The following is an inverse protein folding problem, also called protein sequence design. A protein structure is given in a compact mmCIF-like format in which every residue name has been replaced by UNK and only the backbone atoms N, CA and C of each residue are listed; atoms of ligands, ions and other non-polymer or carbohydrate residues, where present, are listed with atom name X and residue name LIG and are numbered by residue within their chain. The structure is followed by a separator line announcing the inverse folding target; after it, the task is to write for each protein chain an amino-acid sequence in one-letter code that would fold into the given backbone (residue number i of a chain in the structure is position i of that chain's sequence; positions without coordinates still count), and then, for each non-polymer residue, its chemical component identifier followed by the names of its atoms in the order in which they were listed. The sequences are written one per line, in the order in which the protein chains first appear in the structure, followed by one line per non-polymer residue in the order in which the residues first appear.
data_IF_254546301266
#
_entry.id   IF_254546301266
#
_cell.length_a   1.000
_cell.length_b   1.000
_cell.length_c   1.000
_cell.angle_alpha   90.00
_cell.angle_beta   90.00
_cell.angle_gamma   90.00
#
_symmetry.space_group_name_H-M   'P 1'
#
loop_
_entity.id
_entity.type
_entity.pdbx_description
1 polymer ?
#
# COMPACT_ATOMS: atom_id res chain seq x y z
N UNK A 1 -32.55 -3.13 9.22
CA UNK A 1 -33.09 -3.25 10.76
C UNK A 1 -34.68 -3.33 10.97
N UNK A 2 -35.17 -4.78 10.09
CA UNK A 2 -35.95 -4.96 9.55
C UNK A 2 -37.43 -5.33 10.39
N UNK A 3 -37.08 -5.69 11.73
CA UNK A 3 -38.06 -6.44 12.47
C UNK A 3 -38.89 -5.56 13.50
N UNK A 4 -38.43 -4.20 13.28
CA UNK A 4 -39.05 -3.69 14.65
C UNK A 4 -40.61 -2.88 13.82
N UNK A 5 -40.52 -3.03 12.43
CA UNK A 5 -42.20 -2.57 11.76
C UNK A 5 -43.18 -3.34 11.82
N UNK A 6 -42.67 -4.67 11.89
CA UNK A 6 -44.03 -5.70 11.93
C UNK A 6 -44.72 -5.80 13.17
N UNK A 7 -43.94 -5.28 14.68
CA UNK A 7 -45.13 -5.44 15.81
C UNK A 7 -45.99 -4.39 15.71
N UNK A 8 -45.76 -3.10 15.16
CA UNK A 8 -46.43 -1.97 15.39
C UNK A 8 -48.58 -2.06 14.98
N UNK A 9 -48.21 -3.27 13.71
CA UNK A 9 -49.31 -3.65 12.97
C UNK A 9 -50.55 -4.05 13.88
N UNK A 10 -49.71 -4.38 15.33
CA UNK A 10 -50.88 -4.95 15.76
C UNK A 10 -51.64 -4.32 17.01
N UNK A 11 -51.46 -3.26 17.16
CA UNK A 11 -51.84 -2.52 17.81
C UNK A 11 -52.32 -0.71 17.68
N UNK A 12 -53.70 -0.57 17.14
CA UNK A 12 -54.44 0.76 16.89
C UNK A 12 -55.16 0.58 15.29
N UNK A 13 -56.16 0.95 15.38
CA UNK A 13 -57.05 1.42 14.14
C UNK A 13 -57.07 2.73 14.53
N UNK A 14 -56.08 3.54 13.54
CA UNK A 14 -56.52 5.15 13.29
C UNK A 14 -56.03 5.36 12.04
N UNK A 15 -56.58 5.04 10.91
CA UNK A 15 -56.84 5.67 9.42
C UNK A 15 -55.92 7.27 8.99
N UNK A 16 -55.33 7.50 9.73
CA UNK A 16 -54.81 9.07 9.50
C UNK A 16 -52.92 8.47 9.45
N UNK A 17 -52.41 7.45 10.13
CA UNK A 17 -51.05 7.26 9.88
C UNK A 17 -50.87 7.01 8.54
N UNK A 18 -51.72 6.21 7.87
CA UNK A 18 -51.75 5.69 6.36
C UNK A 18 -51.02 6.21 5.32
N UNK A 19 -51.39 7.47 5.86
CA UNK A 19 -50.46 8.42 4.65
C UNK A 19 -49.34 9.15 4.21
N UNK A 20 -48.45 8.81 5.56
CA UNK A 20 -47.25 9.18 6.06
C UNK A 20 -45.98 7.55 5.27
N UNK A 21 -46.24 6.99 5.05
CA UNK A 21 -45.64 5.79 4.35
C UNK A 21 -45.52 5.55 3.24
N UNK A 22 -45.87 6.36 2.43
CA UNK A 22 -46.13 6.56 0.80
C UNK A 22 -45.69 7.36 0.53
N UNK A 23 -44.52 8.36 0.91
CA UNK A 23 -43.33 8.76 -0.23
C UNK A 23 -41.88 7.93 0.71
N UNK A 24 -42.18 6.68 -0.28
CA UNK A 24 -40.26 6.45 0.01
C UNK A 24 -39.68 7.19 -1.07
N UNK A 25 -38.60 8.25 -0.57
CA UNK A 25 -37.90 8.82 -1.05
C UNK A 25 -37.56 7.55 -2.50
N UNK A 26 -37.67 8.31 -3.30
CA UNK A 26 -37.39 6.64 -4.59
C UNK A 26 -35.62 7.29 -4.67
N UNK A 27 -34.71 6.88 -3.95
CA UNK A 27 -33.26 7.33 -4.16
C UNK A 27 -32.70 5.92 -5.21
N UNK A 28 -32.89 6.79 -6.64
CA UNK A 28 -32.87 6.25 -7.70
C UNK A 28 -30.85 5.91 -7.40
N UNK A 29 -31.27 4.45 -7.43
CA UNK A 29 -29.76 3.57 -7.35
C UNK A 29 -28.95 4.30 -8.54
N UNK A 30 -27.85 4.42 -8.08
CA UNK A 30 -26.67 4.51 -9.07
C UNK A 30 -26.56 3.68 -10.00
N UNK A 31 -26.85 2.38 -10.10
CA UNK A 31 -27.12 1.18 -10.63
C UNK A 31 -28.24 0.97 -11.73
N UNK A 32 -29.23 1.74 -11.48
CA UNK A 32 -30.31 2.05 -12.17
C UNK A 32 -29.66 3.04 -13.24
N UNK A 33 -29.28 3.76 -13.07
CA UNK A 33 -28.65 5.08 -14.09
C UNK A 33 -27.59 4.57 -15.00
N UNK A 34 -26.71 3.90 -14.42
CA UNK A 34 -25.77 3.30 -15.08
C UNK A 34 -26.09 2.89 -16.46
N UNK A 35 -27.29 1.72 -16.45
CA UNK A 35 -27.46 1.70 -18.12
C UNK A 35 -27.95 2.82 -18.77
N UNK A 36 -28.56 3.65 -18.49
CA UNK A 36 -29.26 4.89 -19.35
C UNK A 36 -27.84 5.85 -19.68
N UNK A 37 -26.45 5.65 -18.91
CA UNK A 37 -25.72 6.42 -19.20
C UNK A 37 -24.71 5.81 -20.22
N UNK A 38 -24.50 4.38 -20.30
CA UNK A 38 -23.90 3.64 -20.93
C UNK A 38 -23.19 3.21 -19.91
N UNK A 39 -23.13 1.43 -19.46
CA UNK A 39 -22.56 0.80 -18.53
C UNK A 39 -20.74 0.58 -18.49
N UNK A 40 -20.21 0.58 -19.99
CA UNK A 40 -19.28 0.79 -20.27
C UNK A 40 -18.55 1.41 -21.79
N UNK A 41 -19.17 3.31 -21.52
CA UNK A 41 -18.72 3.78 -22.35
C UNK A 41 -16.89 4.07 -22.67
N UNK A 42 -17.22 5.16 -23.13
CA UNK A 42 -15.72 5.57 -23.61
C UNK A 42 -15.11 6.28 -22.25
N UNK A 43 -15.95 6.96 -21.40
CA UNK A 43 -14.95 7.54 -20.36
C UNK A 43 -14.79 6.35 -19.03
N UNK A 44 -15.74 5.83 -18.96
CA UNK A 44 -15.22 4.49 -18.44
C UNK A 44 -14.11 4.11 -18.51
N UNK A 45 -14.10 3.37 -20.02
CA UNK A 45 -12.75 2.98 -20.54
C UNK A 45 -11.33 3.27 -20.16
N UNK A 46 -11.50 5.19 -20.27
CA UNK A 46 -10.43 5.97 -20.63
C UNK A 46 -9.55 6.07 -19.06
N UNK A 47 -11.17 6.22 -17.97
CA UNK A 47 -10.94 6.18 -16.55
C UNK A 47 -9.69 4.73 -15.93
N UNK A 48 -10.55 3.42 -16.63
CA UNK A 48 -10.24 2.16 -15.53
C UNK A 48 -8.83 2.00 -16.60
N UNK A 49 -8.91 1.78 -17.40
CA UNK A 49 -7.43 1.55 -18.48
C UNK A 49 -6.80 2.75 -18.38
N UNK A 50 -6.68 3.94 -18.33
CA UNK A 50 -5.67 5.07 -18.24
C UNK A 50 -5.23 5.20 -17.04
N UNK A 51 -5.89 4.85 -16.18
CA UNK A 51 -5.75 5.45 -14.52
C UNK A 51 -5.87 4.45 -13.63
N UNK A 52 -6.60 3.81 -13.66
CA UNK A 52 -6.95 2.43 -12.64
C UNK A 52 -6.14 1.36 -12.42
N UNK A 53 -6.53 1.09 -13.34
CA UNK A 53 -5.83 -0.23 -13.76
C UNK A 53 -4.08 0.08 -14.01
N UNK A 54 -3.49 0.99 -14.49
CA UNK A 54 -1.93 1.34 -14.21
C UNK A 54 -1.80 1.60 -13.18
N UNK A 55 -2.48 1.93 -11.97
CA UNK A 55 -2.19 2.53 -10.46
C UNK A 55 -1.91 1.66 -10.03
N UNK A 56 -2.53 -0.09 -10.54
CA UNK A 56 -2.20 -1.23 -9.64
C UNK A 56 -1.28 -1.84 -9.80
N UNK A 57 -0.24 -1.43 -10.48
CA UNK A 57 1.23 -2.04 -11.05
C UNK A 57 2.33 -1.68 -9.83
N UNK A 58 2.35 0.17 -9.45
CA UNK A 58 3.14 -0.02 -8.60
C UNK A 58 3.11 -0.24 -6.98
N UNK A 59 1.65 -0.76 -6.98
CA UNK A 59 0.66 -1.78 -5.47
C UNK A 59 1.57 -2.55 -5.59
N UNK A 60 2.09 -3.45 -6.58
CA UNK A 60 2.87 -5.14 -6.46
C UNK A 60 3.77 -4.65 -6.14
N UNK A 61 4.91 -3.55 -6.69
CA UNK A 61 5.95 -3.22 -6.52
C UNK A 61 6.34 -2.72 -4.54
N UNK A 62 5.46 -2.01 -4.07
CA UNK A 62 5.38 -1.86 -2.65
C UNK A 62 5.00 -2.99 -2.04
N UNK A 63 4.07 -4.22 -2.45
CA UNK A 63 4.01 -5.20 -1.46
C UNK A 63 4.85 -6.17 -1.58
N UNK A 64 5.54 -6.16 -2.14
CA UNK A 64 6.77 -7.28 -2.23
C UNK A 64 8.32 -6.72 -2.75
N UNK A 65 8.73 -5.44 -2.43
CA UNK A 65 9.83 -5.24 -3.02
C UNK A 65 10.66 -5.44 -1.43
N UNK A 66 9.72 -5.42 -0.17
CA UNK A 66 10.66 -5.76 0.84
C UNK A 66 11.36 -7.31 0.78
N UNK A 67 10.88 -7.96 0.00
CA UNK A 67 11.55 -9.68 -0.04
C UNK A 67 12.79 -9.18 -0.74
N UNK A 68 12.86 -8.83 -1.97
CA UNK A 68 14.32 -8.01 -2.27
C UNK A 68 15.17 -7.47 -2.18
N UNK A 69 14.64 -6.40 -0.84
CA UNK A 69 15.23 -5.44 -0.08
C UNK A 69 16.11 -6.59 0.82
N UNK A 70 15.80 -7.36 1.87
CA UNK A 70 16.06 -8.42 2.89
C UNK A 70 16.22 -9.48 2.39
N UNK A 71 17.00 -9.45 0.99
CA UNK A 71 17.70 -10.36 0.72
C UNK A 71 19.26 -10.88 1.41
N UNK A 72 18.69 -12.19 2.18
CA UNK A 72 20.44 -13.04 2.82
C UNK A 72 21.21 -13.65 1.28
N UNK A 73 22.28 -12.95 1.35
CA UNK A 73 23.76 -13.51 0.61
C UNK A 73 23.41 -15.06 0.75
N UNK A 74 23.89 -15.94 -0.05
CA UNK A 74 24.06 -17.03 0.12
C UNK A 74 25.52 -17.56 1.01
N UNK A 75 26.15 -16.78 1.03
CA UNK A 75 27.90 -16.65 1.33
C UNK A 75 28.53 -15.93 2.12
N UNK A 76 28.18 -16.23 3.27
CA UNK A 76 29.11 -14.99 4.15
C UNK A 76 30.22 -15.64 5.48
N UNK A 77 30.36 -14.62 6.01
CA UNK A 77 31.67 -15.41 6.93
C UNK A 77 32.02 -14.70 7.65
N UNK A 78 32.63 -14.26 9.24
CA UNK A 78 33.12 -13.85 10.59
C UNK A 78 33.56 -12.62 9.75
N UNK A 79 33.60 -11.57 9.77
CA UNK A 79 35.10 -10.56 9.95
C UNK A 79 36.01 -10.74 11.21
N UNK A 80 37.16 -10.99 10.43
CA UNK A 80 38.46 -10.89 12.05
C UNK A 80 39.45 -10.24 11.23
N UNK A 81 39.36 -8.55 12.14
CA UNK A 81 40.42 -7.84 11.88
C UNK A 81 42.11 -8.07 11.64
N UNK A 82 42.27 -9.22 12.48
CA UNK A 82 43.81 -9.26 12.51
C UNK A 82 44.28 -10.30 11.07
N UNK A 83 43.49 -10.30 10.59
CA UNK A 83 43.80 -11.42 9.28
C UNK A 83 43.06 -10.22 7.88
N UNK A 84 42.47 -9.29 8.09
CA UNK A 84 42.51 -8.56 6.54
C UNK A 84 43.57 -7.83 5.63
N UNK A 85 44.91 -8.00 6.33
CA UNK A 85 45.55 -7.66 4.65
C UNK A 85 46.35 -9.07 4.20
N UNK A 86 45.21 -10.64 4.43
CA UNK A 86 45.21 -11.83 3.78
C UNK A 86 44.04 -12.30 2.61
N UNK A 87 44.15 -12.71 1.46
CA UNK A 87 43.53 -12.60 0.32
C UNK A 87 42.36 -13.49 1.24
N UNK A 88 40.97 -13.19 0.51
CA UNK A 88 39.72 -13.48 1.13
C UNK A 88 39.59 -15.03 1.82
N UNK A 89 40.25 -16.75 0.70
CA UNK A 89 40.55 -17.15 0.43
C UNK A 89 41.12 -18.31 1.47
N UNK A 90 42.07 -17.80 1.66
CA UNK A 90 43.06 -17.96 2.83
C UNK A 90 42.68 -17.66 3.95
N UNK A 91 41.84 -16.28 4.65
CA UNK A 91 41.03 -15.79 5.74
C UNK A 91 40.18 -16.96 6.21
N UNK A 92 39.19 -17.14 5.08
CA UNK A 92 38.32 -18.22 5.45
C UNK A 92 38.73 -19.50 6.04
N UNK A 93 39.65 -19.92 5.30
CA UNK A 93 40.77 -20.94 5.68
C UNK A 93 40.91 -21.57 6.68
N UNK A 94 41.29 -20.17 7.20
CA UNK A 94 42.32 -20.16 8.53
C UNK A 94 41.21 -20.00 9.90
N UNK A 95 40.28 -18.81 9.23
CA UNK A 95 39.55 -18.24 10.45
C UNK A 95 38.54 -19.22 10.97
N UNK A 96 37.64 -19.72 9.77
CA UNK A 96 36.63 -20.65 10.08
C UNK A 96 36.27 -21.35 9.93
N UNK A 97 35.65 -22.03 11.18
CA UNK A 97 35.56 -23.64 11.13
C UNK A 97 34.62 -24.40 10.23
N UNK A 98 35.29 -25.84 9.41
CA UNK A 98 34.04 -26.38 8.66
C UNK A 98 32.62 -26.56 9.50
N UNK A 99 31.98 -26.63 8.49
CA UNK A 99 30.68 -27.04 9.36
C UNK A 99 30.22 -28.45 9.27
N UNK A 100 29.79 -28.91 10.79
CA UNK A 100 30.03 -29.92 11.12
C UNK A 100 28.81 -30.66 10.02
N UNK A 101 27.72 -30.43 9.81
CA UNK A 101 27.07 -31.22 8.52
C UNK A 101 27.51 -31.47 7.04
N UNK A 102 28.23 -30.64 6.65
CA UNK A 102 28.89 -30.51 5.26
C UNK A 102 30.15 -30.26 5.52
N UNK A 103 31.25 -30.81 5.15
CA UNK A 103 32.55 -31.18 5.28
C UNK A 103 33.11 -29.82 3.80
N UNK A 104 32.54 -29.78 3.47
CA UNK A 104 33.08 -28.46 2.21
C UNK A 104 32.49 -27.48 2.39
N UNK A 105 31.45 -27.29 3.10
CA UNK A 105 30.84 -25.56 3.55
C UNK A 105 31.64 -25.04 4.95
N UNK A 106 31.92 -23.99 4.80
CA UNK A 106 32.48 -23.25 6.25
C UNK A 106 31.11 -22.66 7.43
N UNK A 107 31.22 -22.86 8.84
CA UNK A 107 30.84 -22.15 9.45
C UNK A 107 30.37 -21.20 9.32
N UNK A 108 29.11 -20.00 9.00
CA UNK A 108 28.84 -18.91 9.05
C UNK A 108 29.05 -17.78 9.85
N UNK A 109 28.40 -18.69 11.04
CA UNK A 109 28.33 -17.88 12.56
C UNK A 109 29.37 -18.15 13.82
N UNK A 110 30.43 -18.73 13.36
CA UNK A 110 31.36 -19.50 14.52
C UNK A 110 32.61 -19.28 13.37
N UNK A 111 33.86 -18.56 14.62
CA UNK A 111 35.20 -18.35 14.22
C UNK A 111 36.27 -19.47 14.77
N UNK A 112 37.39 -19.40 14.86
CA UNK A 112 37.88 -19.82 15.66
C UNK A 112 38.23 -18.79 16.66
N UNK A 113 38.76 -19.10 18.02
CA UNK A 113 38.93 -18.41 19.35
C UNK A 113 40.39 -18.67 19.65
N UNK A 114 40.72 -17.88 18.22
CA UNK A 114 41.97 -18.29 18.58
C UNK A 114 43.48 -16.44 18.41
N UNK A 115 43.93 -16.23 19.18
CA UNK A 115 44.38 -14.63 18.90
C UNK A 115 45.44 -14.88 17.90
N UNK A 116 45.20 -14.12 16.84
CA UNK A 116 45.69 -14.18 15.41
C UNK A 116 46.89 -13.25 15.58
N UNK A 117 46.74 -12.42 16.30
CA UNK A 117 48.47 -11.34 16.45
C UNK A 117 49.41 -12.25 16.80
N UNK A 118 49.40 -13.13 17.95
CA UNK A 118 50.59 -14.27 18.49
C UNK A 118 50.58 -14.79 17.59
N UNK A 119 50.10 -15.36 16.93
CA UNK A 119 50.14 -16.62 15.65
C UNK A 119 50.55 -16.02 14.51
N UNK A 120 50.79 -14.72 14.32
CA UNK A 120 51.03 -14.22 12.97
C UNK A 120 52.63 -13.39 12.81
N UNK A 121 52.81 -13.53 14.64
CA UNK A 121 53.91 -13.06 15.22
C UNK A 121 54.78 -14.37 15.56
N UNK A 122 54.54 -15.52 15.23
CA UNK A 122 55.42 -16.60 15.50
C UNK A 122 55.96 -16.90 14.40
N UNK A 123 54.42 -16.77 13.48
CA UNK A 123 54.90 -17.90 11.92
C UNK A 123 53.77 -17.46 11.23
N UNK A 124 54.17 -15.76 10.76
CA UNK A 124 53.46 -14.95 9.52
C UNK A 124 53.83 -15.67 8.29
N UNK A 125 54.36 -17.06 8.10
CA UNK A 125 54.44 -17.31 6.83
C UNK A 125 53.81 -18.65 6.71
N UNK A 126 53.74 -19.80 7.73
CA UNK A 126 53.75 -21.18 7.96
C UNK A 126 52.16 -21.54 7.76
N UNK A 127 51.39 -20.78 8.26
CA UNK A 127 50.55 -21.50 8.82
C UNK A 127 49.10 -21.51 7.82
N UNK A 128 49.39 -22.54 6.84
CA UNK A 128 48.78 -23.08 5.46
C UNK A 128 47.54 -24.19 6.26
N UNK A 129 47.86 -24.27 7.19
CA UNK A 129 46.16 -24.82 8.07
C UNK A 129 45.70 -24.45 8.96
N UNK A 130 44.39 -24.62 9.31
CA UNK A 130 43.79 -24.53 10.71
C UNK A 130 44.49 -25.68 11.74
N UNK A 131 44.50 -25.55 13.12
CA UNK A 131 44.59 -26.20 14.09
C UNK A 131 42.71 -26.78 13.95
N UNK A 132 42.31 -28.41 14.27
CA UNK A 132 41.32 -28.68 14.24
C UNK A 132 40.80 -28.75 16.39
N UNK A 133 41.67 -28.69 16.53
CA UNK A 133 41.84 -28.54 17.85
C UNK A 133 41.63 -27.12 18.39
N UNK A 134 41.36 -26.01 17.74
CA UNK A 134 41.15 -24.41 18.44
C UNK A 134 39.69 -24.57 18.87
N UNK A 135 39.45 -23.92 19.42
CA UNK A 135 38.03 -23.64 20.31
C UNK A 135 37.38 -22.98 19.04
N UNK A 136 36.12 -22.84 19.12
CA UNK A 136 34.99 -22.08 18.56
C UNK A 136 34.86 -20.88 19.37
N UNK A 137 34.12 -19.69 18.91
CA UNK A 137 33.87 -18.95 19.66
C UNK A 137 32.40 -17.97 18.41
N UNK A 138 31.55 -17.39 18.49
CA UNK A 138 30.83 -16.49 17.80
C UNK A 138 31.14 -15.07 16.92
N UNK A 139 30.93 -14.93 16.11
CA UNK A 139 31.64 -13.73 15.45
C UNK A 139 31.27 -12.41 16.42
N UNK A 140 32.11 -11.47 16.21
CA UNK A 140 32.07 -10.77 17.45
C UNK A 140 32.35 -9.33 16.62
N UNK A 141 33.08 -9.48 15.49
CA UNK A 141 33.74 -8.41 15.12
C UNK A 141 32.65 -8.07 13.70
N UNK A 142 30.78 -8.59 13.56
CA UNK A 142 30.40 -8.53 12.41
C UNK A 142 30.75 -9.81 11.19
N UNK A 143 30.69 -9.19 10.06
CA UNK A 143 30.22 -10.24 8.95
C UNK A 143 31.01 -9.92 7.35
N UNK A 144 31.32 -10.49 6.56
CA UNK A 144 32.01 -10.14 5.24
C UNK A 144 31.06 -10.97 4.50
N UNK A 145 30.76 -10.29 3.56
CA UNK A 145 29.74 -11.03 2.27
C UNK A 145 30.24 -10.86 0.96
N UNK A 146 29.16 -11.92 0.59
CA UNK A 146 30.12 -12.49 -1.02
C UNK A 146 29.16 -11.02 -2.08
N UNK A 147 29.57 -10.33 -1.99
CA UNK A 147 28.92 -9.20 -2.82
C UNK A 147 28.46 -9.40 -4.41
N UNK A 148 28.87 -10.74 -5.07
CA UNK A 148 28.94 -11.25 -6.25
C UNK A 148 27.39 -11.24 -6.80
N UNK A 149 26.23 -10.97 -6.41
CA UNK A 149 25.03 -11.49 -6.73
C UNK A 149 24.61 -10.14 -6.23
N UNK A 150 24.45 -9.80 -4.96
CA UNK A 150 23.67 -8.51 -4.12
C UNK A 150 24.78 -7.89 -3.39
N UNK A 151 24.61 -5.83 -4.03
CA UNK A 151 25.47 -5.47 -3.73
C UNK A 151 25.30 -4.54 -2.41
N UNK A 152 24.21 -4.30 -2.16
CA UNK A 152 23.62 -4.13 -0.89
C UNK A 152 21.97 -4.39 -0.64
N UNK A 153 22.01 -4.82 0.43
CA UNK A 153 20.70 -5.52 1.30
C UNK A 153 20.54 -5.36 2.99
N UNK A 154 19.50 -4.98 3.21
CA UNK A 154 19.25 -4.19 4.38
C UNK A 154 20.38 -5.66 5.60
N UNK A 155 20.79 -6.53 5.05
CA UNK A 155 21.10 -7.62 6.13
C UNK A 155 22.26 -7.58 5.89
N UNK A 156 23.08 -7.02 4.68
CA UNK A 156 24.52 -6.63 4.95
C UNK A 156 24.40 -5.54 5.13
N UNK A 157 23.93 -4.39 5.47
CA UNK A 157 23.83 -3.38 5.91
C UNK A 157 23.84 -2.90 7.29
N UNK A 158 23.37 -3.85 8.04
CA UNK A 158 22.61 -4.02 9.75
C UNK A 158 23.39 -5.24 10.19
N UNK A 159 24.40 -6.31 9.65
CA UNK A 159 24.70 -7.10 9.66
C UNK A 159 23.50 -8.47 10.86
N UNK A 160 22.57 -8.50 9.93
CA UNK A 160 21.74 -9.44 10.46
C UNK A 160 21.51 -10.91 10.18
N UNK A 161 22.33 -11.64 10.30
CA UNK A 161 22.55 -13.05 10.02
C UNK A 161 22.69 -13.22 11.41
N UNK A 162 22.69 -14.97 11.22
CA UNK A 162 22.86 -15.85 12.71
C UNK A 162 22.18 -15.40 13.87
N UNK A 163 22.32 -14.98 15.21
CA UNK A 163 21.51 -14.58 15.77
C UNK A 163 20.41 -13.56 15.71
N UNK A 164 20.77 -12.69 14.58
CA UNK A 164 19.72 -11.37 14.23
C UNK A 164 19.28 -11.90 12.95
N UNK A 165 19.05 -13.03 12.65
CA UNK A 165 18.20 -13.60 11.18
C UNK A 165 16.77 -13.38 11.03
N UNK A 166 15.86 -13.33 12.48
CA UNK A 166 14.68 -12.75 12.56
C UNK A 166 14.66 -11.68 12.42
N UNK A 167 15.83 -10.89 12.28
CA UNK A 167 14.91 -9.54 12.29
C UNK A 167 14.34 -8.86 10.71
N UNK A 168 14.87 -9.80 9.54
CA UNK A 168 14.44 -9.18 7.94
C UNK A 168 12.59 -9.94 8.34
N UNK A 169 12.26 -10.87 9.18
CA UNK A 169 10.85 -11.40 9.28
C UNK A 169 10.45 -10.52 10.02
N UNK A 170 10.61 -9.97 10.85
CA UNK A 170 9.95 -8.90 12.19
C UNK A 170 9.62 -7.30 11.10
N UNK A 171 10.38 -7.63 10.16
CA UNK A 171 10.44 -6.42 9.44
C UNK A 171 9.17 -6.68 8.20
N UNK A 172 9.46 -7.56 7.68
CA UNK A 172 8.14 -8.03 6.92
C UNK A 172 6.52 -8.47 8.06
N UNK A 173 6.94 -8.41 8.90
CA UNK A 173 5.64 -8.59 9.87
C UNK A 173 5.17 -7.05 10.44
N UNK A 174 6.05 -6.14 10.47
CA UNK A 174 5.81 -5.21 10.91
C UNK A 174 4.92 -3.99 9.56
N UNK A 175 5.38 -4.79 8.38
CA UNK A 175 4.38 -3.78 7.35
C UNK A 175 3.28 -4.68 7.10
N UNK A 176 3.22 -6.55 7.27
CA UNK A 176 1.87 -6.51 7.17
C UNK A 176 0.97 -6.17 8.40
N UNK A 177 1.70 -6.09 9.48
CA UNK A 177 0.35 -5.63 10.78
C UNK A 177 -0.22 -4.65 9.94
N UNK A 178 1.26 -3.39 9.49
CA UNK A 178 0.71 -1.82 8.82
C UNK A 178 -0.73 -2.27 8.31
N UNK A 179 -1.20 -3.02 7.01
CA UNK A 179 -2.11 -3.13 6.57
C UNK A 179 -3.52 -2.98 6.84
N UNK A 180 -3.81 -4.08 8.13
CA UNK A 180 -5.00 -3.99 8.66
C UNK A 180 -5.40 -2.70 9.30
N UNK A 181 -4.44 -1.77 9.79
CA UNK A 181 -4.66 -1.00 10.50
C UNK A 181 -4.78 -0.04 9.14
N UNK A 182 -4.17 0.12 8.46
CA UNK A 182 -4.12 1.47 7.26
C UNK A 182 -5.83 1.28 6.88
N UNK A 183 -5.94 -0.17 6.28
CA UNK A 183 -7.14 -0.39 6.17
C UNK A 183 -8.27 0.50 7.21
N UNK A 184 -8.52 0.07 8.24
CA UNK A 184 -9.26 0.75 9.02
C UNK A 184 -9.21 1.82 9.10
N UNK A 185 -8.12 2.97 9.30
CA UNK A 185 -8.14 4.59 8.94
C UNK A 185 -8.37 5.01 7.69
N UNK A 186 -7.93 4.49 6.88
CA UNK A 186 -8.18 4.95 5.67
C UNK A 186 -9.30 4.83 5.10
N UNK A 187 -9.71 3.51 5.65
CA UNK A 187 -11.47 3.30 5.26
C UNK A 187 -12.66 3.94 6.10
N UNK A 188 -12.24 4.97 7.60
CA UNK A 188 -13.26 5.82 8.37
C UNK A 188 -12.76 7.38 6.99
N UNK A 189 -11.64 7.19 6.33
CA UNK A 189 -11.07 8.67 6.11
C UNK A 189 -11.88 8.65 4.76
N UNK A 190 -11.84 7.30 4.09
CA UNK A 190 -13.06 7.40 2.73
C UNK A 190 -14.32 7.57 2.86
N UNK A 191 -14.95 7.32 4.02
CA UNK A 191 -16.64 7.48 4.22
C UNK A 191 -16.62 9.02 4.46
N UNK A 192 -15.60 9.65 5.01
CA UNK A 192 -15.73 11.21 5.86
C UNK A 192 -15.33 12.21 5.05
N UNK A 193 -14.34 11.89 4.20
CA UNK A 193 -13.78 12.84 3.34
C UNK A 193 -13.84 12.78 1.57
N UNK A 194 -14.15 11.01 1.30
CA UNK A 194 -14.22 10.98 0.00
C UNK A 194 -13.03 9.74 -0.47
N UNK A 195 -13.06 9.51 -1.54
CA UNK A 195 -12.34 8.49 -2.02
C UNK A 195 -10.86 9.45 -2.98
N UNK A 196 -10.84 10.25 -3.02
CA UNK A 196 -10.02 11.53 -3.78
C UNK A 196 -9.29 11.86 -2.76
N UNK A 197 -9.55 12.14 -1.87
CA UNK A 197 -8.76 12.75 -0.44
C UNK A 197 -7.70 11.91 -0.26
N UNK A 198 -8.69 10.56 0.08
CA UNK A 198 -8.17 9.10 0.90
C UNK A 198 -7.18 8.61 0.07
N UNK A 199 -6.94 9.12 -1.13
CA UNK A 199 -5.96 8.47 -2.47
C UNK A 199 -4.96 9.09 -2.07
N UNK A 200 -4.87 10.24 -2.13
CA UNK A 200 -3.45 11.28 -2.51
C UNK A 200 -3.04 11.57 -1.18
N UNK A 201 -4.13 11.66 0.36
CA UNK A 201 -3.91 11.14 1.38
C UNK A 201 -2.74 9.21 1.66
N UNK A 202 -3.19 8.20 0.88
CA UNK A 202 -2.20 7.25 1.40
C UNK A 202 -1.08 7.73 0.26
N UNK A 203 -1.52 8.14 -0.96
CA UNK A 203 0.15 8.60 -1.60
C UNK A 203 1.16 9.26 -0.95
N UNK A 204 0.65 10.27 -0.12
CA UNK A 204 1.47 11.10 0.52
C UNK A 204 2.52 10.19 1.57
N UNK A 205 1.85 9.88 2.07
CA UNK A 205 2.21 8.75 3.52
C UNK A 205 2.98 7.67 3.05
N UNK A 206 2.92 6.74 2.00
CA UNK A 206 3.23 6.33 1.35
C UNK A 206 4.79 6.55 0.26
N UNK A 207 4.94 8.15 0.40
CA UNK A 207 5.73 8.41 -0.36
C UNK A 207 6.82 8.70 0.90
N UNK A 208 6.32 9.47 2.16
CA UNK A 208 6.78 9.49 3.09
C UNK A 208 7.70 8.56 3.49
N UNK A 209 6.53 7.56 4.08
CA UNK A 209 7.39 6.12 4.55
C UNK A 209 8.72 5.62 3.38
N UNK A 210 8.40 5.47 1.97
CA UNK A 210 9.48 5.27 1.55
C UNK A 210 10.74 6.51 1.47
N UNK A 211 10.61 7.68 1.30
CA UNK A 211 11.99 8.59 1.88
C UNK A 211 11.98 8.47 3.18
N UNK A 212 11.69 7.76 4.30
CA UNK A 212 12.24 7.55 5.71
C UNK A 212 13.19 5.47 5.42
N UNK A 213 12.48 5.17 4.79
CA UNK A 213 12.92 3.69 4.54
C UNK A 213 14.53 4.01 3.87
N UNK A 214 14.52 4.68 3.04
CA UNK A 214 15.78 5.35 2.36
C UNK A 214 17.16 6.15 2.65
N UNK A 215 16.35 6.54 3.87
CA UNK A 215 17.54 7.48 5.06
C UNK A 215 17.25 6.33 5.85
N UNK A 216 17.07 5.39 6.09
CA UNK A 216 17.30 5.09 7.71
C UNK A 216 18.47 4.39 7.66
N UNK A 217 18.82 4.54 8.53
CA UNK A 217 20.52 4.43 8.95
C UNK A 217 20.76 2.89 10.44
N UNK A 218 19.24 2.73 11.14
CA UNK A 218 19.32 1.76 12.02
C UNK A 218 17.83 0.69 11.60
N UNK A 219 18.23 -0.19 11.86
CA UNK A 219 16.85 -1.19 11.61
C UNK A 219 15.53 -1.14 12.50
N UNK A 220 15.60 -0.14 13.86
CA UNK A 220 14.47 -0.09 14.35
C UNK A 220 13.41 1.43 13.07
N UNK A 221 14.32 2.10 12.72
CA UNK A 221 13.86 3.26 12.10
C UNK A 221 13.73 2.72 11.12
N UNK A 222 14.17 1.72 10.35
CA UNK A 222 13.31 1.40 9.10
C UNK A 222 12.15 0.13 9.34
N UNK A 223 12.55 -0.57 10.08
CA UNK A 223 11.02 -1.28 10.83
C UNK A 223 9.74 -0.25 11.29
N UNK A 224 10.05 1.05 11.84
CA UNK A 224 9.51 1.77 11.39
C UNK A 224 8.54 2.26 10.37
N UNK A 225 9.35 2.83 9.60
CA UNK A 225 9.09 3.16 8.05
C UNK A 225 8.02 1.86 7.09
N UNK A 226 8.67 1.03 7.33
CA UNK A 226 8.13 -0.38 6.79
C UNK A 226 6.57 -0.45 7.48
N UNK A 227 6.54 -0.31 8.84
CA UNK A 227 5.02 -0.16 9.32
C UNK A 227 4.20 0.89 8.29
N UNK A 228 4.50 2.50 8.45
CA UNK A 228 4.22 3.38 7.96
C UNK A 228 3.94 3.08 6.48
N UNK A 229 4.85 2.79 5.28
CA UNK A 229 4.44 2.08 4.17
C UNK A 229 3.17 1.37 4.57
N UNK A 230 3.24 -0.10 4.68
CA UNK A 230 1.78 -1.19 5.17
C UNK A 230 0.92 0.24 5.75
N UNK A 231 0.77 0.68 6.01
CA UNK A 231 -0.56 1.07 6.47
C UNK A 231 -1.13 1.21 4.84
N UNK A 232 0.00 2.19 4.04
CA UNK A 232 -0.88 2.56 2.79
C UNK A 232 -1.06 1.12 1.37
N UNK A 233 -0.24 0.16 1.54
CA UNK A 233 -0.36 -0.45 0.27
C UNK A 233 -2.18 -1.37 0.32
N UNK A 234 -2.97 -1.27 1.49
CA UNK A 234 -3.97 -1.73 0.77
C UNK A 234 -4.69 -0.81 0.27
N UNK A 235 -4.68 0.24 1.14
CA UNK A 235 -5.91 1.32 0.43
C UNK A 235 -5.54 2.01 -0.84
N UNK A 236 -4.05 1.79 -1.15
CA UNK A 236 -3.77 2.02 -2.87
C UNK A 236 -4.25 1.75 -3.72
N UNK A 237 -4.47 -0.06 -3.93
CA UNK A 237 -4.73 -0.49 -4.25
C UNK A 237 -6.16 -0.58 -4.45
N UNK A 238 -6.71 -0.62 -3.10
CA UNK A 238 -8.31 -0.76 -3.25
C UNK A 238 -9.23 0.37 -3.48
N UNK A 239 -8.66 1.81 -3.16
CA UNK A 239 -9.30 3.13 -3.49
C UNK A 239 -9.56 2.93 -5.22
N UNK A 240 -8.52 3.01 -5.91
CA UNK A 240 -9.41 3.11 -7.74
C UNK A 240 -9.81 1.67 -8.15
N UNK A 241 -9.56 0.25 -7.30
CA UNK A 241 -10.46 -0.65 -7.60
C UNK A 241 -11.97 -0.43 -7.38
N UNK A 242 -12.06 0.05 -6.20
CA UNK A 242 -13.75 0.68 -5.98
C UNK A 242 -14.33 1.85 -6.78
N UNK A 243 -13.52 2.88 -7.16
CA UNK A 243 -13.61 4.19 -8.10
C UNK A 243 -14.33 3.48 -9.39
N UNK A 244 -13.71 2.53 -9.88
CA UNK A 244 -13.66 1.69 -10.90
C UNK A 244 -14.92 1.05 -10.90
N UNK A 245 -15.06 0.36 -9.66
CA UNK A 245 -16.51 -0.50 -9.80
C UNK A 245 -17.70 0.07 -9.79
N UNK A 246 -17.81 2.12 -9.18
CA UNK A 246 -18.57 2.61 -8.96
C UNK A 246 -18.94 3.08 -10.34
N UNK A 247 -18.02 3.32 -11.23
CA UNK A 247 -18.85 4.28 -12.92
C UNK A 247 -18.67 2.90 -13.46
N UNK A 248 -18.79 2.08 -13.81
CA UNK A 248 -18.92 0.60 -14.25
C UNK A 248 -20.32 -0.11 -14.17
N UNK A 249 -21.08 -0.62 -15.05
CA UNK A 249 -22.41 -1.11 -14.46
C UNK A 249 -22.00 -2.70 -14.42
N UNK A 250 -23.11 -3.32 -13.47
CA UNK A 250 -23.22 -4.48 -13.13
C UNK A 250 -22.76 -5.73 -14.15
N UNK A 251 -23.04 -5.85 -15.11
CA UNK A 251 -22.20 -6.76 -15.87
C UNK A 251 -21.24 -6.41 -16.19
N UNK A 252 -19.89 -5.73 -16.31
CA UNK A 252 -19.03 -5.56 -16.57
C UNK A 252 -17.64 -5.69 -15.36
N UNK A 253 -18.14 -5.42 -13.80
CA UNK A 253 -17.88 -5.27 -12.57
C UNK A 253 -16.81 -6.76 -12.80
N UNK A 254 -17.43 -7.79 -13.09
CA UNK A 254 -16.32 -8.97 -13.12
C UNK A 254 -15.49 -8.69 -13.68
N UNK A 255 -15.71 -8.62 -15.12
CA UNK A 255 -14.46 -8.34 -16.11
C UNK A 255 -13.26 -6.93 -15.23
N UNK A 256 -13.45 -5.58 -15.09
CA UNK A 256 -13.17 -5.02 -13.93
C UNK A 256 -12.21 -5.08 -13.23
N UNK A 257 -12.57 -6.42 -12.28
CA UNK A 257 -11.78 -6.84 -11.34
C UNK A 257 -11.14 -7.97 -11.74
N UNK A 258 -11.27 -8.88 -12.52
CA UNK A 258 -10.20 -9.62 -12.97
C UNK A 258 -9.07 -9.11 -14.05
N UNK A 259 -9.27 -7.70 -14.70
CA UNK A 259 -8.45 -6.55 -15.17
C UNK A 259 -7.44 -6.15 -14.22
N UNK A 260 -8.09 -5.29 -12.99
CA UNK A 260 -7.07 -5.36 -11.84
C UNK A 260 -6.62 -6.41 -10.97
N UNK A 261 -6.39 -7.19 -11.06
CA UNK A 261 -5.67 -8.68 -10.45
C UNK A 261 -4.81 -9.01 -11.25
N UNK A 262 -4.69 -9.12 -12.97
CA UNK A 262 -3.59 -9.57 -13.79
C UNK A 262 -3.02 -8.04 -13.98
N UNK A 263 -3.45 -6.60 -14.10
CA UNK A 263 -2.64 -5.65 -13.80
C UNK A 263 -1.55 -6.02 -12.25
N UNK A 264 -2.03 -5.94 -11.20
CA UNK A 264 -1.46 -6.19 -10.16
C UNK A 264 -0.43 -7.38 -9.76
N UNK A 265 -0.81 -8.22 -10.69
CA UNK A 265 -0.28 -9.61 -10.68
C UNK A 265 1.30 -9.21 -11.97
N UNK A 266 0.97 -8.48 -12.64
CA UNK A 266 2.09 -7.99 -14.11
C UNK A 266 3.14 -7.18 -13.20
N UNK A 267 2.68 -5.78 -12.10
CA UNK A 267 3.13 -5.62 -10.98
C UNK A 267 4.48 -6.01 -10.37
N UNK A 268 4.02 -7.47 -10.04
CA UNK A 268 4.71 -8.20 -8.79
C UNK A 268 6.01 -8.83 -10.16
N UNK A 269 5.33 -9.61 -11.68
CA UNK A 269 5.93 -9.79 -12.70
C UNK A 269 7.01 -8.83 -13.05
N UNK A 270 6.68 -7.27 -13.18
CA UNK A 270 7.66 -6.21 -13.36
C UNK A 270 8.85 -6.07 -12.27
N UNK A 271 8.20 -5.97 -11.04
CA UNK A 271 9.06 -6.15 -10.11
C UNK A 271 10.07 -6.88 -10.10
N UNK A 272 10.39 -8.33 -10.22
CA UNK A 272 11.38 -9.25 -10.61
C UNK A 272 12.37 -8.88 -11.68
N UNK A 273 11.72 -8.26 -12.94
CA UNK A 273 12.52 -7.52 -13.68
C UNK A 273 13.43 -6.38 -13.32
N UNK A 274 13.00 -5.25 -12.55
CA UNK A 274 13.33 -4.59 -12.05
C UNK A 274 14.34 -4.97 -10.69
N UNK A 275 14.22 -5.99 -9.38
CA UNK A 275 15.06 -6.61 -8.82
C UNK A 275 16.34 -7.33 -9.42
N UNK A 276 15.70 -7.75 -10.18
CA UNK A 276 17.38 -8.69 -11.39
C UNK A 276 18.39 -7.11 -11.92
N UNK A 277 17.48 -6.12 -12.36
CA UNK A 277 18.63 -4.75 -12.79
C UNK A 277 19.42 -4.09 -11.55
N UNK A 278 18.39 -3.89 -10.92
CA UNK A 278 19.26 -3.49 -9.69
C UNK A 278 19.08 -3.76 -8.14
N UNK A 279 20.57 -4.51 -7.49
CA UNK A 279 20.51 -4.94 -6.57
C UNK A 279 20.93 -4.49 -5.12
N UNK A 280 20.65 -2.84 -5.80
CA UNK A 280 20.74 -2.21 -4.64
C UNK A 280 19.61 -1.80 -3.58
N UNK A 281 19.43 -2.17 -2.48
CA UNK A 281 18.06 -2.00 -1.51
C UNK A 281 17.68 -0.60 -1.33
N UNK A 282 18.74 0.57 -1.59
CA UNK A 282 18.30 2.07 -1.34
C UNK A 282 17.54 2.17 -2.79
N UNK A 283 18.56 2.12 -3.73
CA UNK A 283 17.52 3.00 -5.29
C UNK A 283 16.65 1.77 -5.47
N UNK A 284 16.43 0.93 -5.23
CA UNK A 284 15.45 -0.26 -5.60
C UNK A 284 13.78 0.58 -4.34
N UNK A 285 14.10 0.47 -3.27
CA UNK A 285 13.29 1.70 -2.83
C UNK A 285 12.67 3.08 -3.82
N UNK A 286 13.82 3.51 -3.69
CA UNK A 286 13.59 4.62 -4.82
C UNK A 286 12.64 4.66 -6.20
N UNK A 287 13.36 3.54 -6.92
CA UNK A 287 12.59 2.97 -7.79
C UNK A 287 11.28 2.68 -8.20
N UNK A 288 10.94 1.52 -7.58
CA UNK A 288 9.47 1.63 -6.98
C UNK A 288 8.54 2.75 -6.03
N UNK A 289 9.16 3.61 -5.82
CA UNK A 289 8.39 4.82 -5.40
C UNK A 289 8.30 5.79 -6.11
N UNK A 290 8.91 5.88 -7.40
CA UNK A 290 9.11 6.82 -8.55
C UNK A 290 7.80 6.62 -9.44
N UNK A 291 7.07 5.85 -9.66
CA UNK A 291 5.70 5.87 -10.22
C UNK A 291 4.77 6.34 -9.42
N UNK A 292 4.54 6.27 -8.32
CA UNK A 292 3.43 6.83 -7.37
C UNK A 292 4.01 8.76 -7.10
N UNK A 293 4.99 9.07 -7.59
CA UNK A 293 4.89 10.61 -8.13
C UNK A 293 4.35 11.05 -9.22
N UNK A 294 4.55 10.33 -10.44
CA UNK A 294 3.67 10.30 -11.56
C UNK A 294 1.86 10.29 -11.26
N UNK A 295 1.45 9.45 -10.15
CA UNK A 295 0.04 9.45 -9.99
C UNK A 295 0.01 10.59 -8.94
N UNK A 296 0.69 11.55 -8.86
CA UNK A 296 0.12 13.06 -7.93
C UNK A 296 -0.21 13.71 -9.40
N UNK A 297 0.08 13.44 -10.42
CA UNK A 297 -0.27 14.27 -11.37
C UNK A 297 -1.95 13.99 -12.19
N UNK A 298 -2.55 12.70 -11.71
CA UNK A 298 -3.66 12.48 -11.80
C UNK A 298 -4.63 12.99 -10.31
N UNK A 299 -4.26 13.87 -9.70
CA UNK A 299 -5.38 14.60 -9.31
C UNK A 299 -6.19 15.54 -9.72
N UNK A 300 -5.80 16.01 -10.84
CA UNK A 300 -6.67 16.79 -11.66
C UNK A 300 -7.87 16.05 -12.98
N UNK A 301 -7.61 14.52 -12.70
CA UNK A 301 -8.13 14.03 -13.59
C UNK A 301 -9.37 12.93 -13.38
N UNK A 302 -8.66 12.38 -11.98
CA UNK A 302 -9.55 11.77 -11.05
C UNK A 302 -11.16 12.21 -10.34
N UNK A 303 -12.17 11.52 -10.86
CA UNK A 303 -13.46 12.35 -10.68
C UNK A 303 -13.54 11.59 -9.16
N UNK A 304 -14.14 12.83 -7.91
CA UNK A 304 -14.51 12.13 -6.72
C UNK A 304 -15.94 10.76 -7.18
N UNK A 305 -16.15 9.83 -6.39
CA UNK A 305 -16.82 8.83 -6.21
C UNK A 305 -18.36 9.74 -6.23
N UNK A 306 -19.11 9.28 -7.06
CA UNK A 306 -20.70 9.71 -7.38
C UNK A 306 -21.45 8.85 -6.24
N UNK A 307 -21.32 7.83 -6.18
CA UNK A 307 -22.06 7.37 -4.76
C UNK A 307 -21.73 7.99 -3.73
N UNK A 308 -20.15 8.25 -2.93
CA UNK A 308 -20.25 9.15 -2.08
C UNK A 308 -20.60 10.18 -2.13
N UNK A 309 -20.76 11.01 -3.26
CA UNK A 309 -21.33 12.58 -3.34
C UNK A 309 -22.71 12.22 -3.15
N UNK A 310 -23.35 10.62 -3.39
CA UNK A 310 -25.10 11.34 -2.84
C UNK A 310 -25.05 10.73 -1.51
N UNK A 311 -24.36 10.06 -1.17
CA UNK A 311 -24.52 10.10 0.12
C UNK A 311 -24.27 10.68 1.10
N UNK A 312 -23.52 11.84 0.76
CA UNK A 312 -23.57 12.93 1.23
C UNK A 312 -23.96 14.21 1.07
N UNK A 313 -25.38 13.88 0.33
CA UNK A 313 -26.43 14.96 -0.04
C UNK A 313 -25.50 15.94 -1.12
N UNK A 314 -24.46 15.56 -1.69
CA UNK A 314 -23.96 16.58 -2.94
C UNK A 314 -24.29 16.47 -4.41
N UNK A 315 -25.54 16.97 -4.45
CA UNK A 315 -26.55 16.07 -5.65
C UNK A 315 -25.70 17.05 -6.65
N UNK A 316 -24.85 18.52 -6.93
CA UNK A 316 -24.52 19.39 -7.77
C UNK A 316 -23.80 18.40 -8.57
N UNK A 317 -22.83 18.05 -7.60
CA UNK A 317 -21.54 17.87 -7.92
C UNK A 317 -21.84 16.08 -8.39
N UNK A 318 -22.30 15.27 -7.82
CA UNK A 318 -22.68 14.03 -8.45
C UNK A 318 -23.32 14.51 -10.05
N UNK A 319 -24.29 14.97 -10.43
CA UNK A 319 -24.97 15.18 -11.27
C UNK A 319 -23.55 15.76 -12.64
N UNK A 320 -22.81 17.27 -12.19
CA UNK A 320 -21.79 17.42 -13.07
C UNK A 320 -21.17 16.27 -13.33
N UNK A 321 -20.69 15.63 -12.62
CA UNK A 321 -19.59 13.97 -13.03
C UNK A 321 -20.75 13.13 -13.70
N UNK A 322 -22.09 12.72 -13.45
CA UNK A 322 -22.44 12.04 -14.73
C UNK A 322 -23.46 12.49 -15.52
N UNK A 323 -23.42 14.12 -16.03
CA UNK A 323 -23.73 14.55 -17.06
C UNK A 323 -22.19 14.70 -17.97
N UNK A 324 -21.22 14.79 -17.12
CA UNK A 324 -20.05 14.94 -18.10
C UNK A 324 -19.90 13.15 -18.72
N UNK A 325 -20.00 12.11 -17.97
CA UNK A 325 -19.92 11.19 -17.97
C UNK A 325 -20.36 10.80 -19.43
N UNK A 326 -22.28 10.95 -19.42
CA UNK A 326 -23.20 11.16 -20.71
C UNK A 326 -22.68 11.40 -21.66
N UNK A 327 -22.16 12.62 -21.30
CA UNK A 327 -21.70 13.75 -22.79
C UNK A 327 -20.01 13.22 -23.25
N UNK A 328 -20.03 12.30 -22.71
CA UNK A 328 -18.38 11.81 -23.14
C UNK A 328 -18.70 9.93 -23.69
N UNK A 329 -20.16 9.86 -23.01
CA UNK A 329 -20.05 8.84 -23.91
C UNK A 329 -21.45 8.57 -25.03
N UNK A 330 -21.76 9.89 -25.51
CA UNK A 330 -22.32 10.01 -26.50
C UNK A 330 -23.98 9.95 -26.20
N UNK A 331 -24.68 9.81 -25.13
CA UNK A 331 -25.88 9.64 -23.93
C UNK A 331 -26.22 10.65 -23.83
N UNK A 332 -27.86 10.84 -23.68
CA UNK A 332 -28.43 11.70 -23.22
C UNK A 332 -28.51 11.69 -22.09
N UNK A 333 -28.24 12.63 -21.01
CA UNK A 333 -28.85 12.07 -19.58
C UNK A 333 -30.33 11.94 -19.57
N UNK A 334 -30.65 11.39 -18.25
CA UNK A 334 -32.14 11.30 -18.53
C UNK A 334 -32.65 12.70 -17.62
N UNK A 335 -33.47 12.99 -18.50
CA UNK A 335 -34.14 14.56 -18.43
C UNK A 335 -35.08 14.71 -16.93
N UNK A 336 -35.95 13.65 -16.86
CA UNK A 336 -36.68 13.39 -15.47
C UNK A 336 -35.66 13.66 -14.09
N UNK A 337 -34.90 12.42 -14.66
CA UNK A 337 -34.29 12.29 -13.19
C UNK A 337 -33.04 13.79 -12.84
N UNK A 338 -32.74 14.58 -13.89
CA UNK A 338 -32.03 15.40 -13.76
C UNK A 338 -33.11 16.55 -13.18
N UNK A 339 -34.66 17.03 -13.86
CA UNK A 339 -35.19 17.50 -13.08
C UNK A 339 -35.29 17.50 -11.79
N UNK A 340 -35.59 15.74 -11.13
CA UNK A 340 -35.85 15.87 -9.93
C UNK A 340 -34.53 16.31 -9.15
N UNK A 341 -33.61 16.33 -9.13
CA UNK A 341 -32.43 16.12 -8.55
C UNK A 341 -32.40 17.89 -8.22
N UNK A 342 -32.25 18.40 -9.40
CA UNK A 342 -32.29 20.01 -9.57
C UNK A 342 -32.96 20.28 -8.87
N UNK A 343 -34.40 19.95 -8.83
CA UNK A 343 -35.53 20.46 -7.79
C UNK A 343 -34.96 20.11 -6.45
N UNK A 344 -34.65 19.07 -6.05
CA UNK A 344 -33.79 18.85 -4.81
C UNK A 344 -33.00 19.53 -4.34
N UNK A 345 -32.16 19.75 -4.89
CA UNK A 345 -30.76 20.88 -5.27
C UNK A 345 -31.85 22.58 -4.39
N UNK A 346 -32.22 22.86 -5.21
CA UNK A 346 -33.06 24.04 -5.17
C UNK A 346 -33.77 24.34 -3.93
N UNK A 347 -34.74 23.11 -3.14
CA UNK A 347 -35.38 23.03 -2.17
C UNK A 347 -34.23 22.99 -0.92
N UNK A 348 -33.15 21.75 -0.96
CA UNK A 348 -32.58 22.36 0.10
C UNK A 348 -31.69 23.50 0.43
N UNK A 349 -31.59 24.32 -1.24
CA UNK A 349 -30.81 25.58 -0.60
C UNK A 349 -31.95 26.46 0.29
N UNK A 350 -32.81 26.52 -0.38
CA UNK A 350 -34.02 27.26 0.12
C UNK A 350 -34.24 26.64 1.85
N UNK A 351 -34.24 26.24 1.88
CA UNK A 351 -34.11 25.48 3.14
C UNK A 351 -32.87 25.79 4.14
N UNK A 352 -32.01 25.90 3.77
CA UNK A 352 -30.49 25.97 4.22
C UNK A 352 -30.83 27.58 4.54
N UNK A 353 -31.47 28.52 3.46
CA UNK A 353 -31.37 30.17 3.45
C UNK A 353 -32.08 30.50 4.43
N UNK A 354 -33.62 29.65 4.68
CA UNK A 354 -34.60 29.78 6.22
C UNK A 354 -33.97 29.76 6.78
N UNK A 355 -33.35 28.63 6.89
CA UNK A 355 -33.11 28.16 8.32
C UNK A 355 -31.49 29.33 9.13
N UNK A 356 -30.62 29.39 8.19
CA UNK A 356 -29.88 30.71 8.15
C UNK A 356 -30.78 32.13 8.57
N UNK A 357 -31.69 32.70 7.98
CA UNK A 357 -32.76 33.65 8.29
C UNK A 357 -33.25 33.40 9.81
N UNK A 358 -33.81 32.55 10.02
CA UNK A 358 -34.16 32.16 11.15
C UNK A 358 -32.90 32.25 12.62
N UNK A 359 -32.00 31.70 12.46
CA UNK A 359 -30.94 31.77 13.20
C UNK A 359 -30.46 33.19 13.36
N UNK A 360 -30.59 34.04 12.84
CA UNK A 360 -30.21 35.57 12.38
C UNK A 360 -31.12 36.44 13.34
N UNK A 361 -32.70 36.40 12.61
CA UNK A 361 -33.36 36.76 13.46
C UNK A 361 -33.69 36.50 15.47
N UNK A 362 -33.49 35.39 15.31
CA UNK A 362 -33.13 34.68 16.34
C UNK A 362 -31.77 35.67 17.72
N UNK A 363 -31.24 35.48 16.79
CA UNK A 363 -29.70 36.81 17.63
C UNK A 363 -30.16 37.99 17.58
N UNK A 364 -31.06 38.78 16.88
CA UNK A 364 -31.14 40.01 17.24
C UNK A 364 -32.60 39.98 17.65
N UNK A 365 -33.37 39.55 18.53
CA UNK A 365 -34.07 39.38 19.40
C UNK A 365 -33.54 39.13 20.92
N UNK A 366 -31.84 39.01 21.04
CA UNK A 366 -31.65 38.75 22.47
C UNK A 366 -30.47 39.45 22.84
N UNK A 367 -29.93 40.92 21.62
CA UNK A 367 -29.76 41.72 21.95
C UNK A 367 -30.17 42.75 22.29
#
# INVERSE_FOLDING_TARGET
MDEFCEITSKASEDATLQNDCGKRDESLDLDDLLPAIGEFGIYQKMLVFGICLPACIPCGFCAFNQIFMANVPNDYWCKVPDLLDMSVEKRKLLAIPKNLENLDSYSKCYRYAVNWTDILEVNYYDIDKPNETWPYQKCDYGWEYNTSVVWSSIVIDFDLVCDKDIYPTIGLSALNVGGPIGVYLFGLLNDRMGRRVSYFSCLATLLIGSLITSLSKNFWTWAGSRVIVGLTIPAVYQIPFIISLELVGENYRSFVTVMTCTFYTSGIMLLSVVTYLERDWVKLSYYTSAPFHLYFAYIFVMPESPRWLLMRGRLQEALAILENMAKVNGQKFPEEIKANWEAKIVESKNSNENAKGDSIKTRNLIL
#
